data_IF_985376300102
#
_entry.id   IF_985376300102
#
_cell.length_a   1.000
_cell.length_b   1.000
_cell.length_c   1.000
_cell.angle_alpha   90.00
_cell.angle_beta   90.00
_cell.angle_gamma   90.00
#
_symmetry.space_group_name_H-M   'P 1'
#
loop_
_entity.id
_entity.type
_entity.pdbx_description
1 polymer ?
#
# COMPACT_ATOMS: atom_id res chain seq x y z
N UNK A 1 -10.52 -7.40 -8.34
CA UNK A 1 -10.64 -6.11 -8.13
C UNK A 1 -12.05 -5.74 -8.15
N UNK A 2 -11.70 -5.07 -9.38
CA UNK A 2 -12.71 -4.00 -10.39
C UNK A 2 -14.19 -5.19 -10.63
N UNK A 3 -14.57 -6.46 -11.19
CA UNK A 3 -15.51 -7.26 -10.78
C UNK A 3 -15.96 -7.58 -9.64
N UNK A 4 -15.47 -7.84 -8.87
CA UNK A 4 -15.38 -8.68 -7.56
C UNK A 4 -16.51 -7.37 -6.87
N UNK A 5 -15.62 -6.05 -6.81
CA UNK A 5 -16.36 -4.77 -6.31
C UNK A 5 -17.86 -4.43 -6.89
N UNK A 6 -17.95 -5.14 -8.14
CA UNK A 6 -19.34 -4.29 -8.67
C UNK A 6 -20.03 -6.22 -8.73
N UNK A 7 -19.71 -7.54 -8.61
CA UNK A 7 -21.04 -8.15 -7.92
C UNK A 7 -21.23 -7.89 -6.49
N UNK A 8 -20.30 -7.58 -5.47
CA UNK A 8 -20.88 -7.33 -4.20
C UNK A 8 -21.33 -6.08 -4.06
N UNK A 9 -22.13 -5.11 -5.04
CA UNK A 9 -22.63 -3.85 -4.78
C UNK A 9 -21.73 -2.43 -4.29
N UNK A 10 -20.69 -2.80 -4.16
CA UNK A 10 -19.53 -2.23 -3.44
C UNK A 10 -19.14 -1.03 -4.54
N UNK A 11 -19.21 0.04 -3.92
CA UNK A 11 -18.10 1.40 -4.85
C UNK A 11 -16.68 0.83 -4.58
N UNK A 12 -16.07 1.31 -6.12
CA UNK A 12 -14.89 1.55 -6.50
C UNK A 12 -14.02 2.82 -5.61
N UNK A 13 -13.05 2.88 -4.87
CA UNK A 13 -12.54 3.42 -3.91
C UNK A 13 -12.53 4.81 -5.12
N UNK A 14 -11.49 6.02 -4.51
CA UNK A 14 -11.32 6.89 -5.48
C UNK A 14 -10.28 8.28 -4.92
N UNK A 15 -9.18 8.10 -5.68
CA UNK A 15 -8.12 9.02 -5.51
C UNK A 15 -8.76 10.34 -4.98
N UNK A 16 -8.80 11.09 -3.73
CA UNK A 16 -8.89 12.28 -3.67
C UNK A 16 -7.91 13.37 -3.36
N UNK A 17 -8.47 14.77 -3.44
CA UNK A 17 -7.15 15.11 -2.93
C UNK A 17 -7.02 15.21 -1.36
N UNK A 18 -6.00 15.75 -0.62
CA UNK A 18 -5.33 15.74 0.30
C UNK A 18 -6.15 16.83 1.42
N UNK A 19 -6.10 17.74 0.45
CA UNK A 19 -6.53 19.16 0.62
C UNK A 19 -7.70 20.02 0.07
N UNK A 20 -8.84 20.71 -0.27
CA UNK A 20 -9.98 21.22 -0.81
C UNK A 20 -9.08 21.90 -1.53
N UNK A 21 -8.02 22.69 -1.48
CA UNK A 21 -7.15 23.27 -2.94
C UNK A 21 -6.03 22.88 -3.10
N UNK A 22 -5.79 21.88 -2.72
CA UNK A 22 -4.57 20.69 -3.28
C UNK A 22 -4.53 20.31 -4.72
N UNK A 23 -3.61 20.76 -5.37
CA UNK A 23 -2.99 20.48 -6.55
C UNK A 23 -2.55 19.24 -7.30
N UNK A 24 -1.90 19.00 -6.39
CA UNK A 24 -0.12 17.54 -6.18
C UNK A 24 -0.88 17.03 -5.31
N UNK A 25 -1.01 17.01 -4.00
CA UNK A 25 -1.19 15.73 -3.30
C UNK A 25 -2.27 15.08 -3.47
N UNK A 26 -2.24 14.13 -3.46
CA UNK A 26 -3.49 13.05 -3.76
C UNK A 26 -3.25 11.85 -2.54
N UNK A 27 -4.37 11.78 -1.61
CA UNK A 27 -4.85 10.35 -1.22
C UNK A 27 -5.24 9.63 -2.20
N UNK A 28 -4.18 8.39 -2.33
CA UNK A 28 -4.23 7.56 -2.89
C UNK A 28 -5.04 6.19 -2.59
N UNK A 29 -5.87 6.43 -2.51
CA UNK A 29 -7.07 5.04 -1.94
C UNK A 29 -7.18 3.84 -2.81
N UNK A 30 -7.51 4.56 -4.34
CA UNK A 30 -7.55 3.46 -5.16
C UNK A 30 -6.29 2.31 -4.80
N UNK A 31 -5.25 3.21 -5.31
CA UNK A 31 -3.90 2.61 -5.79
C UNK A 31 -3.54 1.61 -5.11
N UNK A 32 -3.84 2.53 -3.10
CA UNK A 32 -3.96 1.72 -2.26
C UNK A 32 -5.04 0.37 -2.09
N UNK A 33 -5.76 0.17 -2.01
CA UNK A 33 -6.46 -1.14 -2.75
C UNK A 33 -5.93 -2.09 -3.44
N UNK A 34 -5.65 -1.63 -4.52
CA UNK A 34 -4.69 -2.42 -5.34
C UNK A 34 -3.99 -3.11 -4.92
N UNK A 35 -3.37 -2.60 -4.33
CA UNK A 35 -1.95 -3.01 -3.70
C UNK A 35 -2.24 -3.98 -2.62
N UNK A 36 -2.97 -3.68 -1.44
CA UNK A 36 -3.27 -4.58 -0.38
C UNK A 36 -4.17 -5.91 -1.02
N UNK A 37 -5.24 -5.15 -2.14
CA UNK A 37 -6.23 -6.85 -2.89
C UNK A 37 -4.54 -8.10 -3.26
N UNK A 38 -3.55 -7.47 -3.46
CA UNK A 38 -2.18 -8.09 -4.01
C UNK A 38 -1.73 -9.14 -2.06
N UNK A 39 -1.89 -8.38 -1.42
CA UNK A 39 -1.43 -9.00 0.01
C UNK A 39 -2.81 -10.14 0.07
N UNK A 40 -3.90 -9.82 0.46
CA UNK A 40 -5.64 -10.26 1.07
C UNK A 40 -5.46 -11.16 -0.16
N UNK A 41 -5.03 -11.25 -1.39
CA UNK A 41 -5.21 -12.86 -2.30
C UNK A 41 -3.52 -13.81 -1.90
N UNK A 42 -2.49 -13.45 -1.88
CA UNK A 42 -1.27 -14.25 -1.57
C UNK A 42 -1.85 -14.55 0.22
N UNK A 43 -2.24 -14.26 0.85
CA UNK A 43 -2.81 -14.42 2.15
C UNK A 43 -3.63 -15.38 2.12
N UNK A 44 -4.71 -14.98 1.51
CA UNK A 44 -5.54 -16.42 1.41
C UNK A 44 -5.30 -17.61 0.65
N UNK A 45 -4.07 -17.45 -0.13
CA UNK A 45 -3.43 -18.62 -1.16
C UNK A 45 -2.71 -19.57 0.29
N UNK A 46 -1.84 -18.52 0.93
CA UNK A 46 -1.49 -19.48 2.42
C UNK A 46 -1.86 -19.79 3.41
N UNK A 47 -3.48 -19.74 3.53
CA UNK A 47 -4.23 -19.85 4.57
C UNK A 47 -5.14 -21.31 4.00
N UNK A 48 -4.91 -20.91 2.97
CA UNK A 48 -5.57 -22.46 2.21
C UNK A 48 -4.50 -23.89 1.77
N UNK A 49 -3.22 -23.03 1.71
CA UNK A 49 -2.15 -24.29 1.99
C UNK A 49 -1.69 -24.71 3.30
N UNK A 50 -1.87 -23.90 4.20
CA UNK A 50 -1.16 -24.50 5.25
C UNK A 50 -2.04 -24.98 6.24
N UNK A 51 -3.76 -25.13 6.21
CA UNK A 51 -4.96 -25.95 6.45
C UNK A 51 -5.33 -25.66 7.95
N UNK A 52 -5.00 -24.93 8.53
CA UNK A 52 -4.86 -24.83 10.07
C UNK A 52 -5.84 -25.17 10.79
N UNK A 53 -5.79 -25.63 11.93
CA UNK A 53 -6.72 -26.29 12.72
C UNK A 53 -7.30 -25.39 13.54
N UNK A 54 -8.64 -25.58 13.66
CA UNK A 54 -9.74 -24.47 14.27
C UNK A 54 -9.41 -24.31 15.39
N UNK A 55 -9.05 -24.92 16.41
CA UNK A 55 -8.59 -25.05 17.61
C UNK A 55 -7.16 -24.51 18.11
N UNK A 56 -6.33 -23.77 16.75
CA UNK A 56 -5.03 -23.00 17.13
C UNK A 56 -5.32 -21.47 17.16
N UNK A 57 -4.59 -21.12 18.21
CA UNK A 57 -4.51 -19.88 18.26
C UNK A 57 -4.28 -18.71 17.34
N UNK A 58 -5.41 -17.53 16.85
CA UNK A 58 -4.67 -16.21 16.20
C UNK A 58 -3.56 -15.82 15.78
N UNK A 59 -2.84 -16.13 17.18
CA UNK A 59 -1.64 -15.36 16.72
C UNK A 59 -0.40 -16.17 16.49
N UNK A 60 -0.83 -17.67 16.52
CA UNK A 60 0.20 -18.78 15.91
C UNK A 60 -0.45 -18.93 14.60
N UNK A 61 -1.39 -18.75 14.32
CA UNK A 61 -1.96 -18.41 12.60
C UNK A 61 -1.04 -17.48 11.71
N UNK A 62 -1.63 -16.05 12.38
CA UNK A 62 -0.89 -15.08 11.85
C UNK A 62 0.87 -15.34 11.86
N UNK A 63 1.31 -15.68 12.85
CA UNK A 63 2.82 -15.80 12.64
C UNK A 63 3.24 -16.41 11.11
N UNK A 64 2.68 -18.10 11.49
CA UNK A 64 3.16 -19.09 10.08
C UNK A 64 2.38 -18.47 9.06
N UNK A 65 2.01 -17.58 8.91
CA UNK A 65 1.42 -16.91 7.46
C UNK A 65 2.37 -15.81 7.42
N UNK A 66 2.55 -14.98 8.03
CA UNK A 66 4.01 -14.04 7.88
C UNK A 66 5.43 -14.64 7.82
N UNK A 67 5.40 -15.90 7.90
CA UNK A 67 6.90 -16.93 8.20
C UNK A 67 6.98 -17.56 6.71
N UNK A 68 5.66 -17.74 6.04
CA UNK A 68 5.38 -18.65 5.03
C UNK A 68 6.33 -17.92 3.63
N UNK A 69 6.86 -18.55 3.07
CA UNK A 69 8.28 -18.13 2.03
C UNK A 69 7.66 -17.37 0.96
N UNK A 70 6.39 -17.63 0.43
CA UNK A 70 5.57 -16.80 -0.50
C UNK A 70 4.54 -15.69 0.40
N UNK A 71 4.73 -15.55 1.29
CA UNK A 71 4.16 -13.91 1.53
C UNK A 71 5.03 -13.05 1.44
N UNK A 72 4.52 -11.50 0.97
CA UNK A 72 4.71 -10.74 0.18
C UNK A 72 4.78 -9.75 1.65
N UNK A 73 6.44 -9.46 1.77
CA UNK A 73 6.67 -8.17 2.63
C UNK A 73 6.32 -6.60 2.44
N UNK A 74 6.96 -6.30 0.83
CA UNK A 74 6.53 -5.30 0.21
C UNK A 74 6.30 -5.48 -1.46
N UNK A 75 5.54 -4.39 -1.45
CA UNK A 75 4.78 -4.09 -3.04
C UNK A 75 5.47 -2.97 -3.34
N UNK A 76 5.73 -3.01 -4.28
CA UNK A 76 6.37 -1.47 -5.10
C UNK A 76 5.19 -1.66 -6.64
N UNK A 77 4.88 -0.40 -6.66
CA UNK A 77 3.68 -0.25 -8.21
C UNK A 77 3.93 1.02 -8.67
N UNK A 78 4.61 0.94 -9.63
CA UNK A 78 4.30 2.09 -10.93
C UNK A 78 2.81 2.70 -11.18
N UNK A 79 2.30 3.35 -11.05
CA UNK A 79 0.65 3.96 -11.33
C UNK A 79 1.28 5.05 -12.57
N UNK A 80 0.89 4.62 -14.36
CA UNK A 80 0.89 5.97 -14.67
C UNK A 80 -0.05 6.44 -15.14
N UNK A 81 -0.52 7.72 -14.86
CA UNK A 81 -2.04 8.28 -14.84
C UNK A 81 -1.68 9.87 -15.66
N UNK A 82 -2.99 10.32 -15.92
CA UNK A 82 -2.93 11.29 -17.09
C UNK A 82 -2.63 11.18 -18.13
N UNK A 83 -2.69 12.72 -18.40
CA UNK A 83 -1.59 12.84 -20.29
C UNK A 83 -0.73 12.81 -19.97
N UNK A 84 -0.21 12.07 -21.85
CA UNK A 84 1.87 12.06 -21.60
C UNK A 84 1.91 13.34 -21.47
N UNK A 85 3.25 13.58 -20.89
CA UNK A 85 3.88 14.94 -20.81
C UNK A 85 5.04 15.08 -21.83
N UNK A 86 5.70 14.30 -22.51
CA UNK A 86 6.56 14.07 -23.32
C UNK A 86 6.11 13.01 -24.50
N UNK A 87 6.13 13.09 -25.78
CA UNK A 87 5.74 12.11 -27.00
C UNK A 87 7.08 11.11 -26.57
N UNK A 88 6.21 9.74 -26.25
CA UNK A 88 7.45 8.72 -26.24
C UNK A 88 8.12 8.78 -25.17
N UNK A 89 8.34 9.25 -23.92
CA UNK A 89 8.89 8.84 -23.01
C UNK A 89 8.23 8.40 -21.92
N UNK A 90 6.91 8.11 -21.70
CA UNK A 90 6.66 7.17 -20.90
C UNK A 90 6.08 7.85 -19.88
N UNK A 91 6.19 9.08 -19.87
CA UNK A 91 6.22 10.29 -18.56
C UNK A 91 4.43 10.95 -18.88
N UNK A 92 4.17 10.55 -17.96
CA UNK A 92 2.21 11.29 -17.62
C UNK A 92 2.53 11.76 -16.83
N UNK A 93 0.98 12.86 -16.78
CA UNK A 93 1.18 14.33 -15.79
C UNK A 93 1.31 13.81 -14.07
N UNK A 94 0.75 12.82 -14.05
CA UNK A 94 0.61 11.99 -12.48
C UNK A 94 0.76 11.04 -12.25
N UNK A 95 1.74 10.30 -13.08
CA UNK A 95 2.71 9.28 -12.79
C UNK A 95 3.31 9.31 -10.94
N UNK A 96 2.54 8.17 -10.72
CA UNK A 96 3.62 8.00 -9.35
C UNK A 96 4.01 6.63 -9.08
N UNK A 97 4.80 6.72 -8.04
CA UNK A 97 5.28 5.24 -7.43
C UNK A 97 4.71 5.12 -6.24
N UNK A 98 3.87 4.01 -5.78
CA UNK A 98 3.45 3.84 -4.42
C UNK A 98 4.02 2.12 -4.03
N UNK A 99 4.93 2.08 -3.16
CA UNK A 99 5.09 1.48 -2.08
C UNK A 99 4.23 1.03 -0.89
N UNK A 100 4.13 -0.40 -0.24
CA UNK A 100 3.85 -0.49 0.69
C UNK A 100 4.39 -1.52 1.47
N UNK A 101 4.89 -1.70 2.91
CA UNK A 101 5.18 -2.27 4.29
C UNK A 101 4.42 -2.76 4.54
N UNK A 102 4.81 -4.08 4.97
CA UNK A 102 3.69 -4.95 5.69
C UNK A 102 4.47 -5.68 6.58
N UNK A 103 5.60 -5.36 6.34
CA UNK A 103 6.85 -6.14 7.58
C UNK A 103 7.57 -5.06 8.33
N UNK A 104 7.74 -4.70 9.21
CA UNK A 104 8.41 -3.50 9.77
C UNK A 104 10.42 -3.69 9.26
N UNK A 105 10.08 -5.26 9.53
CA UNK A 105 11.67 -5.40 9.67
C UNK A 105 12.55 -5.19 8.26
N UNK A 106 11.55 -4.85 7.20
CA UNK A 106 11.93 -4.01 6.38
C UNK A 106 12.29 -2.60 5.93
N UNK A 107 11.94 -2.05 7.72
CA UNK A 107 12.43 -0.57 7.30
C UNK A 107 13.86 -0.60 8.14
N UNK A 108 14.92 -0.59 7.67
CA UNK A 108 16.30 0.07 8.21
C UNK A 108 16.18 0.87 9.57
N UNK A 109 15.23 1.89 8.93
CA UNK A 109 15.09 3.38 10.09
C UNK A 109 14.31 4.14 9.12
N UNK A 110 13.81 5.21 9.83
CA UNK A 110 12.88 6.04 10.05
C UNK A 110 13.65 7.30 10.54
N UNK A 111 13.08 8.73 9.90
CA UNK A 111 13.73 10.14 10.45
C UNK A 111 12.30 10.69 10.74
N UNK A 112 12.76 11.31 11.87
CA UNK A 112 11.06 11.73 12.38
C UNK A 112 11.76 13.41 12.82
N UNK A 113 11.43 14.27 12.02
CA UNK A 113 11.39 15.59 12.01
C UNK A 113 11.47 15.97 13.56
N UNK A 114 12.23 16.93 14.10
CA UNK A 114 12.37 17.11 15.30
C UNK A 114 11.67 18.98 15.06
N UNK A 115 10.90 19.49 15.90
CA UNK A 115 10.44 20.55 16.00
C UNK A 115 11.53 21.82 16.01
N UNK A 116 11.69 22.83 15.14
CA UNK A 116 12.78 23.86 15.94
C UNK A 116 12.20 24.82 17.37
N UNK A 117 13.42 23.92 18.02
CA UNK A 117 13.21 24.37 19.39
C UNK A 117 14.05 26.19 19.79
N UNK A 118 13.08 27.19 19.68
CA UNK A 118 12.91 28.37 19.81
C UNK A 118 14.03 29.00 21.10
N UNK A 119 14.40 28.11 21.81
CA UNK A 119 15.45 28.11 23.46
C UNK A 119 17.13 28.19 23.10
N UNK A 120 17.20 27.60 21.72
CA UNK A 120 18.59 27.42 21.37
C UNK A 120 18.89 28.03 20.62
N UNK A 121 20.46 27.85 20.02
CA UNK A 121 20.49 29.18 19.22
C UNK A 121 20.46 28.96 17.58
N UNK A 122 19.75 29.96 16.68
CA UNK A 122 19.27 29.13 15.36
C UNK A 122 20.76 28.57 14.87
N UNK A 123 20.74 27.80 14.26
CA UNK A 123 21.99 27.08 13.23
C UNK A 123 21.98 27.16 11.78
#
# INVERSE_FOLDING_TARGET
MKDELKILGLPIPKNKKAHKHDKFNLIRELDCRVIMRLHQYVKELIIAELAFDENESSANKKRAIQHHPQFIDSVRGMFPEGKELYPTAGFQKQNHIQICVVNPNCIPGYFRPIKYNNWYKRV
#
